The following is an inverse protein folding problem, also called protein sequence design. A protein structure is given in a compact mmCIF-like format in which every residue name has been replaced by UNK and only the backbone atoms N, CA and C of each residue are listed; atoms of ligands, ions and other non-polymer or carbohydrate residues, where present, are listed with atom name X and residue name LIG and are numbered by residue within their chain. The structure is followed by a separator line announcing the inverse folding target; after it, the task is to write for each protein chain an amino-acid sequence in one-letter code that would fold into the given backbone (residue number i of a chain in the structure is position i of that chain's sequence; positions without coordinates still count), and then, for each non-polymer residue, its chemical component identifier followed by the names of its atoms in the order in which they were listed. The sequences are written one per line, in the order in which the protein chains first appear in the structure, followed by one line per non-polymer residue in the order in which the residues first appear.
data_IF_113116092118
#
_entry.id   IF_113116092118
#
_cell.length_a   1.000
_cell.length_b   1.000
_cell.length_c   1.000
_cell.angle_alpha   90.00
_cell.angle_beta   90.00
_cell.angle_gamma   90.00
#
_symmetry.space_group_name_H-M   'P 1'
#
loop_
_entity.id
_entity.type
_entity.pdbx_description
1 polymer ?
#
# COMPACT_ATOMS: atom_id res chain seq x y z
N UNK A 1 12.94 4.11 8.72
CA UNK A 1 12.31 3.59 7.34
C UNK A 1 10.97 3.97 7.16
N UNK A 2 10.05 3.72 6.08
CA UNK A 2 8.86 3.88 6.21
C UNK A 2 8.20 2.48 5.08
N UNK A 3 7.03 1.65 5.38
CA UNK A 3 6.38 1.13 4.70
C UNK A 3 4.94 1.12 4.22
N UNK A 4 4.79 1.44 3.47
CA UNK A 4 3.04 1.85 2.31
C UNK A 4 2.43 0.24 2.02
N UNK A 5 1.73 0.08 2.58
CA UNK A 5 0.67 -1.09 1.81
C UNK A 5 -0.52 -0.10 0.97
N UNK A 6 -0.66 -0.35 -0.29
CA UNK A 6 -1.80 0.18 -0.80
C UNK A 6 -2.26 -0.97 -1.93
N UNK A 7 -3.95 -0.65 -1.10
CA UNK A 7 -4.97 -1.30 -1.92
C UNK A 7 -5.39 -0.85 -2.74
N UNK A 8 -5.33 -0.93 -4.11
CA UNK A 8 -5.55 -0.13 -5.33
C UNK A 8 -7.17 -0.77 -5.93
N UNK A 9 -7.85 0.48 -5.94
CA UNK A 9 -9.48 0.05 -6.39
C UNK A 9 -9.66 1.47 -7.70
N UNK A 10 -10.72 1.30 -8.27
CA UNK A 10 -11.00 2.01 -9.43
C UNK A 10 -10.86 3.43 -9.23
N UNK A 11 -11.57 3.90 -8.85
CA UNK A 11 -11.51 4.96 -7.87
C UNK A 11 -10.53 6.14 -6.87
N UNK A 12 -10.11 5.30 -5.79
CA UNK A 12 -9.44 5.37 -4.78
C UNK A 12 -8.36 4.34 -4.50
N UNK A 13 -7.99 4.39 -3.81
CA UNK A 13 -6.90 3.56 -3.12
C UNK A 13 -6.84 3.84 -1.31
N UNK A 14 -6.65 2.69 -1.19
CA UNK A 14 -6.67 2.53 0.44
C UNK A 14 -5.13 2.26 0.79
N UNK A 15 -4.33 3.47 1.87
CA UNK A 15 -2.84 3.34 1.94
C UNK A 15 -3.08 3.38 3.33
N UNK A 16 -1.88 2.37 3.79
CA UNK A 16 -1.43 1.95 5.05
C UNK A 16 -0.43 2.18 5.37
N UNK A 17 0.22 3.20 5.97
CA UNK A 17 1.44 3.38 6.42
C UNK A 17 1.76 3.05 7.41
N UNK A 18 3.14 2.22 7.52
CA UNK A 18 4.39 1.84 9.10
C UNK A 18 5.55 2.51 9.37
N UNK A 19 6.04 2.50 10.57
CA UNK A 19 7.53 2.47 11.07
C UNK A 19 8.35 1.55 10.70
N UNK A 20 9.52 0.85 10.64
CA UNK A 20 9.97 -0.07 10.74
C UNK A 20 9.94 -1.05 11.78
N UNK A 21 8.69 -0.16 13.66
CA UNK A 21 8.68 -1.56 14.56
C UNK A 21 7.25 -1.98 13.92
N UNK A 22 7.14 -1.53 12.53
CA UNK A 22 5.37 -1.97 12.58
C UNK A 22 4.28 -1.07 13.35
N UNK A 23 4.44 0.18 13.96
CA UNK A 23 4.00 1.75 14.25
C UNK A 23 3.16 2.35 13.13
N UNK A 24 1.77 1.79 13.17
CA UNK A 24 0.95 2.46 12.11
C UNK A 24 0.93 4.14 12.34
N UNK A 25 0.95 4.76 11.17
CA UNK A 25 1.27 6.34 11.35
C UNK A 25 -0.09 6.66 10.42
N UNK A 26 -0.17 6.24 9.84
CA UNK A 26 -1.49 6.61 8.67
C UNK A 26 -2.27 5.74 8.09
N UNK A 27 -3.53 5.48 7.85
CA UNK A 27 -4.60 4.93 7.71
C UNK A 27 -5.34 5.53 6.67
N UNK A 28 -5.70 5.89 5.57
CA UNK A 28 -6.93 6.41 4.66
C UNK A 28 -7.10 5.98 3.39
N UNK A 29 -8.22 6.41 2.64
CA UNK A 29 -8.57 6.39 1.54
C UNK A 29 -8.15 7.63 0.62
N UNK A 30 -7.72 7.55 -0.33
CA UNK A 30 -7.20 8.81 -1.46
C UNK A 30 -7.99 8.53 -2.67
N UNK A 31 -8.62 9.46 -3.26
CA UNK A 31 -8.75 9.28 -4.64
C UNK A 31 -7.95 9.10 -5.71
N UNK A 32 -8.12 8.46 -6.72
CA UNK A 32 -7.03 7.95 -7.64
C UNK A 32 -6.58 9.05 -9.10
N UNK A 33 -7.37 10.28 -8.39
CA UNK A 33 -6.91 11.88 -9.72
C UNK A 33 -4.97 11.94 -8.60
N UNK A 34 -4.53 12.29 -10.08
CA UNK A 34 -3.02 12.81 -10.23
C UNK A 34 -2.77 13.78 -8.57
N UNK A 35 -3.40 14.63 -8.57
CA UNK A 35 -2.92 15.37 -7.98
C UNK A 35 -3.86 15.19 -6.29
N UNK A 36 -4.31 14.51 -6.25
CA UNK A 36 -4.45 13.95 -4.44
C UNK A 36 -3.73 12.76 -4.13
N UNK A 37 -3.27 11.81 -5.64
CA UNK A 37 -2.15 10.72 -5.16
C UNK A 37 -0.55 11.41 -5.02
N UNK A 38 -0.61 12.63 -5.85
CA UNK A 38 0.82 13.37 -5.57
C UNK A 38 0.80 13.89 -4.28
N UNK A 39 0.33 14.71 -3.99
CA UNK A 39 -0.34 15.65 -2.82
C UNK A 39 -0.15 14.73 -1.11
N UNK A 40 -0.59 13.58 -1.71
CA UNK A 40 -0.79 12.08 -0.72
C UNK A 40 0.81 11.51 -0.10
N UNK A 41 1.25 11.43 -1.18
CA UNK A 41 2.44 10.52 -1.36
C UNK A 41 3.65 11.86 -0.88
N UNK A 42 3.25 12.75 -1.11
CA UNK A 42 4.35 14.17 -0.40
C UNK A 42 4.08 14.46 1.13
N UNK A 43 3.03 13.33 1.47
CA UNK A 43 2.79 13.66 3.02
C UNK A 43 3.51 12.67 3.92
N UNK A 44 3.94 11.68 2.75
CA UNK A 44 4.26 10.24 3.56
C UNK A 44 5.76 10.27 3.80
N UNK A 45 6.42 10.17 5.42
CA UNK A 45 7.62 10.30 5.49
C UNK A 45 8.62 9.52 4.68
N UNK A 46 10.11 10.04 3.70
CA UNK A 46 11.09 9.50 3.56
C UNK A 46 12.01 9.14 4.02
N UNK A 47 12.83 7.77 3.74
CA UNK A 47 12.56 7.39 2.74
C UNK A 47 11.38 6.10 3.22
N UNK A 48 10.13 5.63 2.32
CA UNK A 48 9.60 4.70 2.22
C UNK A 48 9.67 4.01 1.00
N UNK A 49 8.98 2.52 1.38
CA UNK A 49 9.02 1.19 0.64
C UNK A 49 7.36 1.44 0.40
N UNK A 50 7.03 0.77 -1.03
CA UNK A 50 5.30 0.98 -1.51
C UNK A 50 5.43 -0.52 -1.71
N UNK A 51 4.36 -1.27 -1.80
CA UNK A 51 3.76 -2.48 -2.06
C UNK A 51 2.28 -2.29 -2.20
N UNK A 52 1.74 -2.26 -3.89
CA UNK A 52 0.47 -2.34 -4.42
C UNK A 52 -0.08 -3.38 -4.98
N UNK A 53 -1.08 -3.87 -4.99
CA UNK A 53 -1.70 -5.57 -5.03
C UNK A 53 -2.26 -5.25 -7.26
N UNK A 54 -1.68 -5.99 -7.84
CA UNK A 54 -2.02 -5.90 -9.25
C UNK A 54 -3.72 -6.13 -9.33
N UNK A 55 -4.15 -4.94 -9.29
CA UNK A 55 -5.27 -5.12 -9.89
C UNK A 55 -5.52 -4.34 -11.45
N UNK A 56 -6.44 -4.10 -12.00
CA UNK A 56 -6.64 -4.05 -13.85
C UNK A 56 -6.28 -2.74 -14.20
N UNK A 57 -5.99 -1.40 -13.30
CA UNK A 57 -5.06 -0.29 -13.40
C UNK A 57 -4.26 0.07 -12.44
N UNK A 58 -3.28 -0.66 -12.28
CA UNK A 58 -1.89 -0.90 -11.22
C UNK A 58 -0.66 0.11 -12.01
N UNK A 59 -0.80 0.13 -13.72
CA UNK A 59 0.42 0.82 -14.44
C UNK A 59 0.50 2.42 -14.21
N UNK A 60 -0.77 3.05 -14.16
CA UNK A 60 -0.74 4.44 -13.55
C UNK A 60 -0.33 4.82 -12.08
N UNK A 61 -0.21 3.90 -11.60
CA UNK A 61 -0.51 4.26 -10.06
C UNK A 61 1.43 3.70 -9.89
N UNK A 62 1.61 2.63 -10.47
CA UNK A 62 3.31 2.58 -9.52
C UNK A 62 4.28 3.64 -10.45
N UNK A 63 3.73 4.11 -12.02
CA UNK A 63 4.37 5.38 -12.43
C UNK A 63 4.62 6.58 -11.64
N UNK A 64 3.42 6.70 -10.78
CA UNK A 64 3.24 7.73 -9.91
C UNK A 64 4.18 7.77 -8.64
N UNK A 65 3.96 6.43 -8.01
CA UNK A 65 4.76 5.91 -6.57
C UNK A 65 6.09 5.69 -6.92
N UNK A 66 6.94 5.65 -8.28
CA UNK A 66 8.11 5.71 -8.29
C UNK A 66 9.02 6.96 -7.82
N UNK A 67 7.91 7.74 -8.53
CA UNK A 67 8.76 9.46 -8.31
C UNK A 67 8.62 9.86 -7.37
N UNK A 68 8.07 8.54 -5.98
CA UNK A 68 8.15 9.55 -4.46
C UNK A 68 8.92 8.22 -3.79
N UNK A 69 8.37 6.95 -3.90
CA UNK A 69 8.39 6.22 -2.87
C UNK A 69 10.60 5.62 -3.87
N UNK A 70 11.51 5.09 -2.46
CA UNK A 70 12.44 4.77 -2.72
C UNK A 70 12.69 3.62 -3.10
N UNK A 71 11.27 2.61 -3.78
CA UNK A 71 10.99 1.55 -4.47
C UNK A 71 9.36 0.93 -4.32
N UNK A 72 8.95 0.96 -5.28
CA UNK A 72 7.63 0.25 -5.50
C UNK A 72 7.58 -1.16 -6.08
N UNK A 73 6.61 -1.89 -5.17
CA UNK A 73 6.33 -3.46 -5.76
C UNK A 73 5.05 -3.69 -5.57
N UNK A 74 5.20 -3.75 -7.49
CA UNK A 74 3.78 -4.73 -8.10
C UNK A 74 3.26 -6.16 -6.82
N UNK A 75 2.66 -6.12 -6.43
CA UNK A 75 2.39 -7.53 -5.36
C UNK A 75 1.33 -8.65 -6.50
N UNK A 76 1.85 -9.49 -6.97
CA UNK A 76 0.99 -10.72 -7.48
C UNK A 76 -0.20 -10.87 -6.65
N UNK A 77 -1.75 -10.11 -6.71
CA UNK A 77 -2.85 -10.42 -5.98
C UNK A 77 -3.20 -11.79 -5.81
N UNK A 78 -2.34 -12.96 -6.72
CA UNK A 78 -3.08 -14.19 -6.50
C UNK A 78 -1.73 -14.90 -5.19
N UNK A 79 -0.40 -14.12 -5.38
CA UNK A 79 0.56 -14.64 -4.38
C UNK A 79 0.29 -14.06 -2.63
N UNK A 80 -0.12 -12.64 -2.85
CA UNK A 80 -0.90 -12.00 -1.44
C UNK A 80 -1.78 -12.28 -0.95
N UNK A 81 -2.74 -13.05 -1.44
CA UNK A 81 -4.13 -13.73 -1.16
C UNK A 81 -3.67 -14.92 -0.46
N UNK A 82 -2.57 -15.67 -1.25
CA UNK A 82 -1.88 -16.89 -0.62
C UNK A 82 -1.05 -16.94 0.77
N UNK A 83 -0.62 -15.90 0.80
CA UNK A 83 0.52 -15.79 1.93
C UNK A 83 -0.40 -15.01 3.07
N UNK A 84 -1.36 -13.47 2.67
CA UNK A 84 -2.13 -13.22 3.99
C UNK A 84 -3.08 -14.44 4.27
N UNK A 85 -3.77 -15.46 3.25
CA UNK A 85 -4.54 -17.04 4.02
C UNK A 85 -3.51 -17.47 5.14
N UNK A 86 -1.57 -17.44 4.46
CA UNK A 86 -1.27 -18.22 4.93
C UNK A 86 -1.12 -17.93 6.44
N UNK A 87 -0.68 -16.01 6.37
CA UNK A 87 -0.45 -15.32 7.43
C UNK A 87 -1.23 -15.08 8.29
N UNK A 88 -2.50 -15.29 7.80
CA UNK A 88 -3.96 -15.10 8.87
C UNK A 88 -3.59 -15.38 10.30
N UNK A 89 -3.46 -14.56 11.37
CA UNK A 89 -3.29 -14.96 12.16
C UNK A 89 -4.46 -15.44 12.94
N UNK A 90 -4.77 -16.52 12.89
CA UNK A 90 -5.85 -17.41 13.69
C UNK A 90 -5.87 -16.78 15.58
N UNK A 91 -5.89 -16.02 15.57
CA UNK A 91 -6.39 -15.42 16.96
C UNK A 91 -7.81 -15.56 17.18
N UNK A 92 -8.49 -16.84 17.21
CA UNK A 92 -9.58 -17.48 17.69
C UNK A 92 -9.27 -18.81 18.25
N UNK A 93 -8.21 -19.21 19.38
CA UNK A 93 -8.21 -20.49 19.73
C UNK A 93 -9.18 -20.04 21.29
N UNK A 94 -11.00 -20.63 21.20
CA UNK A 94 -11.12 -21.36 22.26
C UNK A 94 -11.50 -19.88 23.26
N UNK A 95 -13.39 -19.29 22.89
CA UNK A 95 -14.49 -19.36 23.81
C UNK A 95 -15.94 -19.61 23.22
#
# INVERSE_FOLDING_TARGET
MYYVGADLHKEQTWFYVMDENGIKIDSKSISNSQDSLKSYFATIPTPFTLAVEATYNWYFFIDMAEKFAQTAYLANSYELKAFAKRHKKTDKIDA
#
